data_IF_978783421811
#
_entry.id   IF_978783421811
#
_cell.length_a   1.000
_cell.length_b   1.000
_cell.length_c   1.000
_cell.angle_alpha   90.00
_cell.angle_beta   90.00
_cell.angle_gamma   90.00
#
_symmetry.space_group_name_H-M   'P 1'
#
loop_
_entity.id
_entity.type
_entity.pdbx_description
1 polymer ?
#
# COMPACT_ATOMS: atom_id res chain seq x y z
N UNK A 1 -48.68 14.80 -31.72
CA UNK A 1 -47.80 15.38 -31.67
C UNK A 1 -47.10 16.66 -32.43
N UNK A 2 -47.06 17.74 -31.67
CA UNK A 2 -46.38 18.89 -32.47
C UNK A 2 -44.82 18.65 -32.46
N UNK A 3 -44.35 19.68 -33.47
CA UNK A 3 -42.62 20.15 -33.35
C UNK A 3 -42.26 20.25 -32.65
N UNK A 4 -42.55 20.76 -31.93
CA UNK A 4 -41.98 21.65 -30.55
C UNK A 4 -41.90 20.31 -29.02
N UNK A 5 -42.77 19.16 -29.17
CA UNK A 5 -42.59 18.39 -28.37
C UNK A 5 -41.63 17.20 -28.77
N UNK A 6 -42.04 17.17 -30.12
CA UNK A 6 -41.17 16.44 -30.66
C UNK A 6 -39.10 16.80 -30.93
N UNK A 7 -39.02 18.01 -30.94
CA UNK A 7 -37.81 18.73 -30.63
C UNK A 7 -37.31 18.50 -28.79
N UNK A 8 -38.61 18.82 -28.07
CA UNK A 8 -38.00 18.97 -26.04
C UNK A 8 -37.84 17.14 -25.84
N UNK A 9 -38.85 16.44 -26.90
CA UNK A 9 -37.89 14.66 -26.26
C UNK A 9 -36.87 14.43 -26.75
N UNK A 10 -36.63 14.67 -28.01
CA UNK A 10 -35.20 15.17 -28.85
C UNK A 10 -34.13 15.04 -27.96
N UNK A 11 -34.39 16.52 -26.69
CA UNK A 11 -32.57 16.85 -26.24
C UNK A 11 -32.92 16.46 -25.28
N UNK A 12 -34.19 15.74 -24.26
CA UNK A 12 -34.05 14.86 -23.84
C UNK A 12 -33.68 13.53 -23.51
N UNK A 13 -33.94 13.06 -24.76
CA UNK A 13 -33.18 12.04 -24.84
C UNK A 13 -31.31 12.11 -24.84
N UNK A 14 -31.08 12.51 -25.59
CA UNK A 14 -29.48 13.53 -25.94
C UNK A 14 -29.47 13.55 -24.09
N UNK A 15 -29.60 13.90 -23.58
CA UNK A 15 -29.24 14.57 -22.26
C UNK A 15 -29.37 13.10 -21.31
N UNK A 16 -30.25 12.72 -21.28
CA UNK A 16 -30.00 11.31 -20.73
C UNK A 16 -29.33 10.03 -21.16
N UNK A 17 -28.90 10.14 -22.93
CA UNK A 17 -27.81 9.74 -23.26
C UNK A 17 -26.64 9.57 -22.47
N UNK A 18 -26.58 11.33 -22.42
CA UNK A 18 -25.14 11.82 -22.06
C UNK A 18 -25.14 11.34 -20.44
N UNK A 19 -25.82 11.11 -19.62
CA UNK A 19 -25.92 10.87 -18.24
C UNK A 19 -25.41 9.67 -18.22
N UNK A 20 -26.03 8.80 -18.78
CA UNK A 20 -25.88 7.40 -18.25
C UNK A 20 -24.46 7.09 -18.89
N UNK A 21 -24.13 7.70 -20.11
CA UNK A 21 -22.45 7.46 -20.27
C UNK A 21 -21.49 7.77 -19.51
N UNK A 22 -22.02 9.17 -18.64
CA UNK A 22 -21.42 9.65 -17.54
C UNK A 22 -21.27 8.32 -16.48
N UNK A 23 -22.56 8.22 -16.28
CA UNK A 23 -22.66 7.36 -14.75
C UNK A 23 -21.98 5.57 -14.92
N UNK A 24 -21.68 5.41 -16.48
CA UNK A 24 -20.92 4.19 -16.73
C UNK A 24 -19.77 4.49 -16.50
N UNK A 25 -18.96 5.33 -16.83
CA UNK A 25 -17.49 5.83 -16.81
C UNK A 25 -17.47 6.03 -15.51
N UNK A 26 -17.97 6.24 -14.69
CA UNK A 26 -17.77 6.77 -13.10
C UNK A 26 -17.78 4.85 -12.90
N UNK A 27 -18.51 4.15 -12.67
CA UNK A 27 -18.62 2.63 -12.21
C UNK A 27 -17.28 1.98 -13.03
N UNK A 28 -17.53 2.55 -13.62
CA UNK A 28 -15.71 1.73 -14.37
C UNK A 28 -14.63 1.91 -14.07
N UNK A 29 -14.80 3.17 -13.97
CA UNK A 29 -13.88 4.16 -12.96
C UNK A 29 -13.56 3.62 -11.38
N UNK A 30 -14.56 3.59 -10.88
CA UNK A 30 -14.82 3.04 -9.34
C UNK A 30 -14.39 1.43 -9.62
N UNK A 31 -14.89 0.59 -10.37
CA UNK A 31 -14.16 -0.52 -10.22
C UNK A 31 -12.92 -0.47 -10.55
N UNK A 32 -12.15 -0.26 -11.30
CA UNK A 32 -11.19 0.31 -11.07
C UNK A 32 -10.26 0.63 -10.16
N UNK A 33 -10.27 1.44 -9.18
CA UNK A 33 -10.14 2.28 -8.09
C UNK A 33 -10.37 1.06 -6.90
N UNK A 34 -11.29 0.42 -6.99
CA UNK A 34 -11.48 -0.94 -6.17
C UNK A 34 -10.58 -1.77 -6.32
N UNK A 35 -10.58 -2.54 -7.89
CA UNK A 35 -9.68 -3.48 -7.64
C UNK A 35 -7.82 -2.99 -7.49
N UNK A 36 -7.19 -2.15 -7.71
CA UNK A 36 -6.27 -1.18 -7.39
C UNK A 36 -5.92 -1.08 -5.59
N UNK A 37 -6.72 -0.87 -5.11
CA UNK A 37 -6.72 -0.95 -3.44
C UNK A 37 -6.62 -2.41 -3.16
N UNK A 38 -7.42 -3.07 -3.80
CA UNK A 38 -7.69 -4.61 -3.08
C UNK A 38 -5.99 -5.48 -3.30
N UNK A 39 -5.14 -4.75 -4.80
CA UNK A 39 -3.75 -5.13 -4.90
C UNK A 39 -2.93 -4.65 -3.66
N UNK A 40 -3.24 -2.96 -3.61
CA UNK A 40 -2.11 -2.13 -2.67
C UNK A 40 -2.72 -3.42 -1.33
N UNK A 41 -3.66 -3.60 -0.94
CA UNK A 41 -3.90 -4.14 0.42
C UNK A 41 -3.51 -5.51 0.71
N UNK A 42 -3.25 -6.48 -0.68
CA UNK A 42 -2.58 -7.67 -0.56
C UNK A 42 -0.93 -7.14 -0.45
N UNK A 43 -0.50 -6.46 -1.24
CA UNK A 43 1.02 -6.11 -1.49
C UNK A 43 1.29 -5.68 0.61
N UNK A 44 0.55 -4.41 1.03
CA UNK A 44 0.90 -4.08 2.67
C UNK A 44 0.61 -5.41 3.30
N UNK A 45 -0.06 -5.80 3.37
CA UNK A 45 -0.05 -7.31 3.99
C UNK A 45 1.04 -8.37 3.97
N UNK A 46 1.44 -8.46 2.57
CA UNK A 46 3.29 -9.37 2.29
C UNK A 46 3.99 -8.71 2.60
N UNK A 47 4.44 -7.20 2.97
CA UNK A 47 5.24 -6.72 2.88
C UNK A 47 5.29 -6.55 4.70
N UNK A 48 4.27 -6.11 5.24
CA UNK A 48 4.24 -6.52 7.03
C UNK A 48 4.39 -7.40 7.20
N UNK A 49 4.36 -8.70 6.70
CA UNK A 49 4.92 -9.86 7.18
C UNK A 49 6.27 -10.28 7.25
N UNK A 50 7.23 -9.67 5.94
CA UNK A 50 8.00 -9.74 5.44
C UNK A 50 9.11 -8.94 6.32
N UNK A 51 8.56 -7.54 6.75
CA UNK A 51 9.13 -6.29 7.40
C UNK A 51 9.43 -7.47 9.50
N UNK A 52 8.26 -8.30 9.50
CA UNK A 52 8.20 -8.79 10.90
C UNK A 52 9.30 -10.05 10.82
N UNK A 53 8.99 -10.93 9.93
CA UNK A 53 10.12 -11.66 9.58
C UNK A 53 12.09 -11.60 9.73
N UNK A 54 11.82 -10.15 8.90
CA UNK A 54 13.15 -9.50 9.29
C UNK A 54 13.75 -8.81 10.66
N UNK A 55 12.70 -8.00 11.05
CA UNK A 55 12.69 -7.84 12.30
C UNK A 55 13.19 -8.98 13.29
N UNK A 56 12.37 -9.89 13.47
CA UNK A 56 12.68 -11.00 14.49
C UNK A 56 13.41 -11.70 14.17
N UNK A 57 14.48 -11.56 12.52
CA UNK A 57 16.11 -11.98 12.26
C UNK A 57 17.23 -11.07 12.91
N UNK A 58 16.42 -9.45 13.06
CA UNK A 58 17.80 -8.53 13.09
C UNK A 58 17.71 -8.76 15.11
N UNK A 59 16.59 -8.95 15.81
CA UNK A 59 16.77 -9.33 17.37
C UNK A 59 17.36 -10.32 17.58
N UNK A 60 17.59 -11.66 16.75
CA UNK A 60 18.34 -12.59 16.72
C UNK A 60 20.18 -12.13 16.51
N UNK A 61 19.99 -11.56 15.55
CA UNK A 61 21.51 -10.90 15.32
C UNK A 61 21.45 -9.81 16.12
N UNK A 62 21.40 -9.28 16.90
CA UNK A 62 21.46 -8.48 18.20
C UNK A 62 22.11 -9.58 19.44
N UNK A 63 21.51 -10.32 19.90
CA UNK A 63 21.70 -11.39 20.65
C UNK A 63 23.00 -11.93 20.45
N UNK A 64 22.85 -11.83 19.53
CA UNK A 64 24.66 -12.59 18.86
C UNK A 64 25.57 -11.77 18.84
N UNK A 65 25.89 -10.63 18.47
CA UNK A 65 26.25 -9.29 18.61
C UNK A 65 26.72 -8.83 20.36
N UNK A 66 25.60 -8.97 20.66
CA UNK A 66 25.96 -8.81 22.32
C UNK A 66 26.64 -10.10 22.86
N UNK A 67 26.34 -11.10 22.56
CA UNK A 67 27.13 -12.49 23.18
C UNK A 67 28.49 -11.91 22.73
N UNK A 68 28.75 -12.00 21.59
CA UNK A 68 30.23 -11.21 20.60
C UNK A 68 31.10 -10.10 21.34
N UNK A 69 30.33 -9.42 21.50
CA UNK A 69 30.68 -8.17 22.46
C UNK A 69 31.39 -8.53 23.93
N UNK A 70 30.61 -9.92 24.83
CA UNK A 70 31.00 -10.34 25.99
C UNK A 70 32.26 -11.01 26.15
N UNK A 71 32.91 -11.61 24.93
CA UNK A 71 33.73 -12.62 24.15
C UNK A 71 34.77 -11.69 24.00
N UNK A 72 34.64 -10.57 23.03
CA UNK A 72 35.77 -9.54 22.09
C UNK A 72 35.14 -7.70 22.87
N UNK A 73 35.36 -7.64 23.88
CA UNK A 73 34.75 -6.23 24.47
C UNK A 73 35.11 -5.21 23.35
N UNK A 74 36.60 -5.47 23.29
CA UNK A 74 37.39 -4.25 22.43
C UNK A 74 37.40 -3.73 21.03
N UNK A 75 36.28 -5.05 20.53
CA UNK A 75 35.55 -4.88 18.92
C UNK A 75 35.06 -3.68 18.57
N UNK A 76 35.92 -2.78 17.85
CA UNK A 76 34.80 -1.62 17.00
C UNK A 76 33.66 -2.37 16.46
N UNK A 77 34.21 -3.22 15.44
CA UNK A 77 33.56 -4.15 14.59
C UNK A 77 32.11 -4.25 15.12
N UNK A 78 31.93 -5.08 16.38
CA UNK A 78 30.69 -5.25 16.69
C UNK A 78 29.78 -4.33 17.37
N UNK A 79 30.47 -3.24 18.19
CA UNK A 79 30.06 -2.12 18.34
C UNK A 79 29.35 -1.48 17.63
N UNK A 80 29.97 -1.18 16.77
CA UNK A 80 29.21 -0.67 15.27
C UNK A 80 27.62 -1.54 14.25
N UNK A 81 27.94 -2.44 14.52
CA UNK A 81 26.47 -3.11 14.08
C UNK A 81 25.64 -3.04 15.69
N UNK A 82 26.11 -3.03 16.78
CA UNK A 82 25.15 -2.72 17.85
C UNK A 82 24.72 -1.36 17.75
N UNK A 83 25.46 -0.42 17.60
CA UNK A 83 24.74 1.01 17.47
C UNK A 83 23.64 0.97 16.10
N UNK A 84 24.01 0.72 15.09
CA UNK A 84 23.54 0.07 14.05
C UNK A 84 21.79 -0.23 13.92
N UNK A 85 22.08 -1.16 14.94
CA UNK A 85 21.08 -1.85 14.95
C UNK A 85 20.17 -1.19 16.49
N UNK A 86 20.59 -0.27 16.80
CA UNK A 86 19.51 0.38 17.84
C UNK A 86 19.70 1.91 17.18
N UNK A 87 20.00 2.19 16.01
CA UNK A 87 19.38 3.60 15.35
C UNK A 87 18.24 3.00 14.35
N UNK A 88 18.32 1.41 14.47
CA UNK A 88 17.11 0.57 13.66
C UNK A 88 15.89 0.81 14.99
N UNK A 89 16.31 0.48 15.91
CA UNK A 89 15.10 0.89 16.90
C UNK A 89 14.96 -0.93 17.61
N UNK A 90 15.69 -1.59 17.10
CA UNK A 90 16.08 -3.02 17.27
C UNK A 90 16.45 -3.30 18.69
N UNK A 91 15.21 -3.36 19.89
CA UNK A 91 15.31 -3.80 21.05
C UNK A 91 14.89 -5.38 21.53
#
# INVERSE_FOLDING_TARGET
MNSETKFHVSVMDARLKKVKKQCDQYKQAYQHCVDDLIVLRANNKRLERQNAEQLALLKQFRKLIDYKLTLHQGSLMYREYRSKLDQLGVK
#
